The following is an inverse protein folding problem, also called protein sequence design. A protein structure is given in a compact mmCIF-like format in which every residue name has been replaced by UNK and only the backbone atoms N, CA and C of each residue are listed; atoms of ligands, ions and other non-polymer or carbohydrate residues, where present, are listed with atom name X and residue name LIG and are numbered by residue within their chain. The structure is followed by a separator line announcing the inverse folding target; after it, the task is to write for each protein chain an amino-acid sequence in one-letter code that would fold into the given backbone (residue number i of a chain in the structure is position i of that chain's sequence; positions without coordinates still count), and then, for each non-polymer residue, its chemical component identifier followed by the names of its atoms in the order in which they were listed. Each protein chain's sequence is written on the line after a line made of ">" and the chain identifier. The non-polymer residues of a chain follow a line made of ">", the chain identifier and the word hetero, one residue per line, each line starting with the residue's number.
data_IF_630269365296
#
_entry.id   IF_630269365296
#
_cell.length_a   1.000
_cell.length_b   1.000
_cell.length_c   1.000
_cell.angle_alpha   90.00
_cell.angle_beta   90.00
_cell.angle_gamma   90.00
#
_symmetry.space_group_name_H-M   'P 1'
#
loop_
_entity.id
_entity.type
_entity.pdbx_description
1 polymer ?
#
# COMPACT_ATOMS: atom_id res chain seq x y z
N UNK A 1 8.96 9.27 19.10
CA UNK A 1 9.05 9.72 17.77
C UNK A 1 8.26 9.97 17.21
N UNK A 2 7.34 10.78 16.72
CA UNK A 2 5.66 11.04 15.86
C UNK A 2 6.26 10.56 14.63
N UNK A 3 5.31 9.49 14.03
CA UNK A 3 5.90 9.29 12.61
C UNK A 3 4.15 10.15 12.47
N UNK A 4 4.92 10.52 10.25
CA UNK A 4 4.02 11.38 9.92
C UNK A 4 3.42 10.60 9.05
N UNK A 5 2.00 10.63 8.32
CA UNK A 5 1.87 9.66 7.04
C UNK A 5 0.92 11.04 6.26
N UNK A 6 1.57 11.21 5.09
CA UNK A 6 1.19 12.14 4.31
C UNK A 6 0.67 11.61 2.75
N UNK A 7 -0.55 11.50 2.42
CA UNK A 7 -1.04 10.86 1.87
C UNK A 7 -0.60 12.37 0.53
N UNK A 8 0.54 11.57 -0.27
CA UNK A 8 0.64 12.64 -1.63
C UNK A 8 -0.71 12.38 -3.03
N UNK A 9 -0.71 10.62 -3.24
CA UNK A 9 -2.10 10.31 -4.64
C UNK A 9 -2.66 9.40 -3.99
N UNK A 10 -3.83 9.82 -4.71
CA UNK A 10 -5.17 9.01 -3.53
C UNK A 10 -6.18 9.20 -5.20
N UNK A 11 -7.47 8.71 -4.84
CA UNK A 11 -8.37 9.06 -6.35
C UNK A 11 -8.96 9.78 -5.85
N UNK A 12 -9.46 10.39 -4.13
CA UNK A 12 -10.08 11.66 -3.96
C UNK A 12 -8.94 12.37 -3.43
N UNK A 13 -9.75 13.48 -3.83
CA UNK A 13 -8.69 15.14 -3.40
C UNK A 13 -9.50 16.15 -2.69
N UNK A 14 -9.49 17.24 -1.64
CA UNK A 14 -10.46 17.99 -1.16
C UNK A 14 -8.90 18.99 -0.93
N UNK A 15 -7.53 18.80 -1.07
CA UNK A 15 -6.78 20.08 -0.87
C UNK A 15 -6.73 20.91 -2.12
N UNK A 16 -6.58 22.21 -2.07
CA UNK A 16 -6.86 23.41 -2.81
C UNK A 16 -5.44 23.02 -3.86
N UNK A 17 -5.56 22.66 -5.15
CA UNK A 17 -4.40 22.36 -5.85
C UNK A 17 -3.93 21.71 -6.42
N UNK A 18 -3.94 20.56 -4.74
CA UNK A 18 -3.76 18.90 -5.65
C UNK A 18 -4.66 18.63 -6.36
N UNK A 19 -4.24 17.31 -6.80
CA UNK A 19 -5.03 16.63 -7.95
C UNK A 19 -5.17 14.78 -7.58
N UNK A 20 -5.97 14.56 -8.08
CA UNK A 20 -5.98 13.25 -8.02
C UNK A 20 -5.69 12.22 -9.03
N UNK A 21 -5.57 10.78 -8.90
CA UNK A 21 -5.66 9.46 -9.86
C UNK A 21 -5.89 8.42 -9.17
N UNK A 22 -6.42 7.35 -10.00
CA UNK A 22 -6.90 6.69 -9.74
C UNK A 22 -5.16 5.68 -9.38
N UNK A 23 -5.10 5.99 -7.96
CA UNK A 23 -3.30 4.83 -7.64
C UNK A 23 -3.24 5.53 -6.11
N UNK A 24 -2.20 5.09 -5.52
CA UNK A 24 -1.48 5.25 -4.41
C UNK A 24 -0.46 5.82 -3.93
N UNK A 25 0.17 6.68 -2.97
CA UNK A 25 1.21 7.05 -3.06
C UNK A 25 1.31 7.64 -1.97
N UNK A 26 1.96 7.20 -0.55
CA UNK A 26 1.72 7.38 0.73
C UNK A 26 3.46 7.89 1.37
N UNK A 27 3.71 9.08 1.69
CA UNK A 27 5.05 9.72 2.30
C UNK A 27 5.35 9.49 4.06
N UNK A 28 5.98 8.52 4.80
CA UNK A 28 6.14 8.15 5.80
C UNK A 28 7.37 8.85 5.89
N UNK A 29 7.28 10.06 7.02
CA UNK A 29 8.25 10.87 7.55
C UNK A 29 8.29 10.33 9.72
N UNK A 30 9.43 9.62 9.54
CA UNK A 30 9.93 9.06 11.02
C UNK A 30 10.53 10.25 11.96
N UNK A 31 10.67 11.07 11.12
CA UNK A 31 11.98 12.69 11.71
C UNK A 31 13.11 11.78 11.47
N UNK A 32 13.66 10.94 11.03
CA UNK A 32 14.78 10.43 10.97
C UNK A 32 15.28 9.79 9.50
N UNK A 33 14.48 9.02 8.78
CA UNK A 33 14.15 8.60 7.76
C UNK A 33 12.80 9.31 7.20
N UNK A 34 12.73 8.81 5.50
CA UNK A 34 11.98 8.96 5.03
C UNK A 34 11.49 7.97 3.71
N UNK A 35 10.31 7.44 3.91
CA UNK A 35 10.16 5.96 3.18
C UNK A 35 8.79 6.81 1.95
N UNK A 36 9.04 6.73 0.84
CA UNK A 36 7.81 6.58 -0.23
C UNK A 36 7.30 5.36 -0.05
N UNK A 37 5.53 5.00 0.00
CA UNK A 37 5.33 3.58 0.04
C UNK A 37 4.35 3.94 -1.45
N UNK A 38 4.28 3.42 -2.34
CA UNK A 38 3.90 3.43 -3.83
C UNK A 38 4.41 4.76 -4.09
N UNK A 39 3.88 5.32 -5.71
CA UNK A 39 4.25 6.46 -6.76
C UNK A 39 2.74 6.53 -7.38
N UNK A 40 2.08 5.96 -6.99
CA UNK A 40 0.81 6.20 -7.92
C UNK A 40 0.93 5.97 -9.08
N UNK A 41 -0.11 6.27 -10.34
CA UNK A 41 -0.21 5.69 -11.90
C UNK A 41 0.65 6.44 -12.79
N UNK A 42 1.27 8.02 -12.40
CA UNK A 42 2.34 9.02 -13.18
C UNK A 42 3.05 9.94 -12.34
N UNK A 43 3.47 10.72 -12.78
CA UNK A 43 3.91 11.60 -12.31
C UNK A 43 3.76 12.62 -11.03
N UNK A 44 2.15 12.35 -11.01
CA UNK A 44 1.45 12.92 -9.97
C UNK A 44 1.74 13.26 -8.38
N UNK A 45 2.43 11.97 -7.87
CA UNK A 45 2.92 12.55 -6.75
C UNK A 45 4.21 13.70 -6.50
N UNK A 46 5.10 13.75 -7.45
CA UNK A 46 5.84 14.74 -7.13
C UNK A 46 5.20 16.12 -7.80
N UNK A 47 3.85 16.53 -8.46
CA UNK A 47 3.31 17.35 -8.46
C UNK A 47 2.81 17.64 -7.31
N UNK A 48 1.82 17.16 -6.60
CA UNK A 48 1.07 16.99 -5.40
C UNK A 48 2.52 17.11 -4.03
N UNK A 49 3.53 16.66 -3.75
CA UNK A 49 4.76 16.78 -2.66
C UNK A 49 5.25 18.43 -3.09
N UNK A 50 5.45 18.66 -4.37
CA UNK A 50 5.66 20.18 -4.71
C UNK A 50 5.22 21.30 -3.75
N UNK A 51 3.47 20.47 -4.04
CA UNK A 51 2.49 22.03 -3.71
C UNK A 51 2.22 21.49 -2.09
N UNK A 52 2.79 20.20 -1.65
CA UNK A 52 2.50 20.05 0.12
C UNK A 52 4.13 20.72 0.84
N UNK A 53 5.14 21.39 0.13
CA UNK A 53 6.17 21.41 0.46
C UNK A 53 7.31 20.82 0.39
N UNK A 54 6.98 19.42 0.06
CA UNK A 54 7.76 18.21 0.06
C UNK A 54 8.92 17.89 -0.81
N UNK A 55 10.00 17.82 -0.42
CA UNK A 55 10.87 17.81 -0.91
C UNK A 55 11.16 16.35 -1.31
N UNK A 56 10.90 15.49 -2.39
CA UNK A 56 11.17 13.90 -2.76
C UNK A 56 13.07 13.77 -2.64
N UNK A 57 13.73 14.02 -2.78
CA UNK A 57 15.15 13.81 -3.09
C UNK A 57 15.44 13.45 -1.44
N UNK A 58 14.65 14.37 -0.67
CA UNK A 58 14.70 13.97 1.30
C UNK A 58 14.44 12.24 1.46
N UNK A 59 13.82 11.65 0.48
CA UNK A 59 13.53 10.22 0.92
C UNK A 59 14.78 9.19 0.76
N UNK A 60 14.68 8.25 1.37
CA UNK A 60 15.73 7.41 1.78
C UNK A 60 15.44 6.05 1.42
N UNK A 61 14.05 6.04 1.35
CA UNK A 61 13.53 4.47 0.82
C UNK A 61 12.41 4.29 0.25
N UNK A 62 12.26 3.83 -1.14
CA UNK A 62 10.74 3.87 -1.81
C UNK A 62 10.52 2.19 -1.62
N UNK A 63 9.23 1.94 -1.44
CA UNK A 63 8.42 0.66 -0.80
C UNK A 63 7.73 0.37 -2.27
N UNK A 64 7.85 -0.60 -3.07
CA UNK A 64 6.60 -0.95 -4.01
C UNK A 64 5.84 -2.24 -3.81
N UNK A 65 4.42 -1.69 -3.10
CA UNK A 65 3.57 -2.77 -2.50
C UNK A 65 3.71 -4.24 -3.70
N UNK A 66 2.98 -3.91 -4.65
CA UNK A 66 2.98 -4.97 -5.95
C UNK A 66 3.44 -4.42 -7.09
N UNK A 67 3.59 -5.02 -8.58
CA UNK A 67 3.02 -4.90 -9.65
C UNK A 67 2.39 -3.45 -10.44
N UNK A 68 1.06 -4.05 -9.63
CA UNK A 68 0.34 -2.54 -10.34
C UNK A 68 0.70 -1.32 -10.73
N UNK A 69 0.41 -1.33 -12.31
CA UNK A 69 0.46 0.26 -12.88
C UNK A 69 0.18 1.33 -11.96
N UNK A 70 -0.75 1.23 -11.25
CA UNK A 70 -1.58 2.42 -10.16
C UNK A 70 -0.63 2.56 -8.92
N UNK A 71 0.45 1.90 -8.68
CA UNK A 71 1.21 1.55 -7.76
C UNK A 71 2.75 2.35 -8.46
N UNK A 72 3.02 1.72 -9.10
CA UNK A 72 4.47 1.67 -10.10
C UNK A 72 4.80 2.76 -10.83
N UNK A 73 3.38 3.36 -11.69
CA UNK A 73 3.90 3.95 -12.76
C UNK A 73 4.60 5.60 -12.72
N UNK A 74 4.72 5.76 -11.38
CA UNK A 74 5.77 6.84 -11.62
C UNK A 74 6.87 6.41 -10.33
N UNK A 75 7.40 5.10 -10.92
CA UNK A 75 8.94 4.46 -10.81
C UNK A 75 9.54 5.14 -11.22
N UNK A 76 10.01 5.20 -12.46
CA UNK A 76 11.11 5.84 -13.44
C UNK A 76 10.99 7.41 -13.31
N UNK A 77 10.02 8.21 -13.10
CA UNK A 77 9.96 9.38 -12.64
C UNK A 77 10.21 10.13 -11.41
N UNK A 78 9.96 9.08 -10.48
CA UNK A 78 10.94 8.89 -8.84
C UNK A 78 12.72 8.78 -9.24
N UNK A 79 12.81 7.86 -9.74
CA UNK A 79 14.45 7.56 -10.06
C UNK A 79 15.30 8.83 -10.60
N UNK A 80 14.90 10.01 -11.64
CA UNK A 80 14.84 10.89 -12.30
C UNK A 80 15.02 11.69 -11.10
N UNK A 81 14.21 11.79 -10.28
CA UNK A 81 14.41 13.00 -9.48
C UNK A 81 14.85 12.60 -7.72
N UNK A 82 14.90 11.55 -7.48
CA UNK A 82 15.92 11.04 -6.49
C UNK A 82 17.02 10.11 -6.62
N UNK A 83 18.44 10.35 -6.21
CA UNK A 83 19.27 9.55 -6.93
C UNK A 83 20.23 8.78 -5.66
N UNK A 84 19.26 8.69 -4.11
CA UNK A 84 20.02 8.17 -2.97
C UNK A 84 18.98 7.00 -2.51
N UNK A 85 17.92 6.84 -2.91
CA UNK A 85 16.99 6.36 -2.09
C UNK A 85 16.74 4.65 -2.70
N UNK A 86 16.68 4.16 -1.58
CA UNK A 86 16.70 2.54 -1.77
C UNK A 86 15.58 2.45 -2.56
N UNK A 87 15.54 1.55 -3.55
CA UNK A 87 13.79 0.69 -3.93
C UNK A 87 13.62 0.00 -3.30
N UNK A 88 12.78 -0.55 -2.22
CA UNK A 88 11.98 -1.92 -1.40
C UNK A 88 10.94 -2.50 -2.50
N UNK A 89 11.34 -3.94 -3.29
CA UNK A 89 10.30 -4.94 -3.58
C UNK A 89 10.23 -6.00 -3.29
N UNK A 90 9.53 -7.11 -3.93
CA UNK A 90 9.87 -8.62 -4.00
C UNK A 90 10.20 -8.40 -5.72
N UNK A 91 10.92 -9.27 -6.00
CA UNK A 91 11.30 -9.58 -7.45
C UNK A 91 10.23 -9.64 -8.12
N UNK A 92 9.13 -10.86 -7.82
CA UNK A 92 8.02 -10.91 -8.58
C UNK A 92 7.15 -9.15 -9.09
N UNK A 93 7.36 -8.41 -8.41
CA UNK A 93 6.63 -7.16 -8.58
C UNK A 93 6.85 -6.96 -10.29
N UNK A 94 8.07 -7.38 -10.70
CA UNK A 94 8.80 -7.70 -12.21
C UNK A 94 7.81 -8.03 -13.34
N UNK A 95 7.28 -9.25 -12.64
CA UNK A 95 6.49 -10.39 -13.70
C UNK A 95 5.46 -9.42 -14.32
N UNK A 96 5.26 -9.77 -15.80
CA UNK A 96 3.92 -9.25 -16.62
C UNK A 96 2.41 -9.38 -15.54
N UNK A 97 1.76 -8.25 -15.66
CA UNK A 97 0.45 -7.99 -14.72
C UNK A 97 -0.30 -7.90 -15.85
N UNK A 98 -1.24 -8.39 -15.75
CA UNK A 98 -2.60 -8.72 -16.31
C UNK A 98 -3.87 -8.23 -15.79
N UNK A 99 -5.25 -7.51 -15.96
CA UNK A 99 -6.01 -7.47 -15.52
C UNK A 99 -6.86 -8.01 -17.14
N UNK A 100 -7.66 -9.26 -16.91
CA UNK A 100 -8.15 -9.45 -18.17
C UNK A 100 -6.94 -9.96 -19.22
N UNK A 101 -7.41 -9.03 -20.47
CA UNK A 101 -6.49 -8.99 -21.80
C UNK A 101 -5.63 -7.97 -21.72
N UNK A 102 -5.86 -6.72 -20.51
CA UNK A 102 -4.90 -5.68 -20.79
C UNK A 102 -4.47 -5.76 -19.74
N UNK A 103 -2.65 -5.60 -20.18
CA UNK A 103 -1.32 -5.01 -19.71
C UNK A 103 -1.83 -4.39 -18.40
N UNK A 104 -1.17 -4.81 -17.50
CA UNK A 104 -1.36 -3.44 -16.13
C UNK A 104 -0.31 -3.56 -14.96
N UNK A 105 1.12 -4.16 -15.54
CA UNK A 105 2.39 -4.09 -15.06
C UNK A 105 3.57 -3.19 -14.96
N UNK A 106 4.42 -3.04 -14.32
CA UNK A 106 5.24 -1.98 -14.41
C UNK A 106 5.76 -1.36 -15.74
N UNK A 107 5.71 -0.02 -16.04
CA UNK A 107 6.28 0.00 -17.04
C UNK A 107 7.72 0.43 -17.20
N UNK A 108 8.63 -0.12 -18.27
CA UNK A 108 9.45 0.06 -18.77
C UNK A 108 10.27 -0.84 -17.61
N UNK A 109 10.34 -2.10 -17.90
CA UNK A 109 11.17 -2.90 -16.43
C UNK A 109 12.87 -2.68 -17.20
N UNK A 110 12.98 -2.70 -18.16
CA UNK A 110 14.77 -1.99 -18.73
C UNK A 110 15.21 -1.19 -17.24
N UNK A 111 14.77 -0.46 -17.14
CA UNK A 111 15.48 1.12 -16.35
C UNK A 111 15.81 -0.16 -14.73
N UNK A 112 15.79 -1.23 -14.70
CA UNK A 112 15.91 -2.24 -13.41
C UNK A 112 17.48 -2.57 -13.49
N UNK A 113 18.55 -2.50 -13.97
CA UNK A 113 19.63 -2.66 -14.22
C UNK A 113 20.36 -1.27 -12.82
N UNK A 114 19.67 -1.22 -11.95
CA UNK A 114 20.08 -0.31 -11.05
C UNK A 114 20.47 -1.15 -9.44
N UNK A 115 21.98 -0.64 -9.31
CA UNK A 115 22.29 -1.22 -8.01
C UNK A 115 21.28 -0.63 -6.93
N UNK A 116 20.29 0.28 -6.95
CA UNK A 116 19.61 0.81 -5.84
C UNK A 116 18.40 -0.06 -5.34
N UNK A 117 17.92 -1.16 -6.30
CA UNK A 117 17.20 -2.52 -6.02
C UNK A 117 17.30 -3.52 -5.08
N UNK A 118 16.60 -3.34 -3.80
CA UNK A 118 16.44 -4.61 -2.66
C UNK A 118 15.59 -5.32 -2.81
N UNK A 119 15.82 -6.47 -3.11
CA UNK A 119 14.71 -7.48 -2.94
C UNK A 119 14.81 -8.05 -1.44
N UNK A 120 13.44 -8.27 -0.84
CA UNK A 120 13.08 -8.54 0.51
C UNK A 120 11.95 -9.80 -0.15
N UNK A 121 12.78 -11.19 0.53
CA UNK A 121 11.04 -12.06 0.67
C UNK A 121 11.10 -12.79 2.35
N UNK A 122 11.77 -11.87 3.22
CA UNK A 122 11.53 -11.90 4.94
C UNK A 122 11.09 -10.48 5.20
N UNK A 123 10.23 -11.06 6.53
CA UNK A 123 10.07 -9.61 7.06
C UNK A 123 11.45 -8.72 7.87
N UNK A 124 11.74 -7.82 6.95
CA UNK A 124 12.66 -7.02 7.14
C UNK A 124 12.41 -5.41 7.85
N UNK A 125 13.51 -5.12 8.68
CA UNK A 125 13.28 -3.62 9.51
C UNK A 125 13.93 -3.27 8.80
N UNK A 126 13.82 -2.19 7.91
CA UNK A 126 14.47 -1.09 7.06
C UNK A 126 15.16 0.05 7.72
N UNK A 127 14.44 0.68 8.68
CA UNK A 127 14.73 1.58 9.76
C UNK A 127 13.85 1.27 11.01
N UNK A 128 14.79 2.26 12.04
CA UNK A 128 14.22 1.65 13.18
C UNK A 128 12.85 1.75 13.18
N UNK A 129 11.87 0.54 13.67
CA UNK A 129 10.62 0.39 13.73
C UNK A 129 9.78 0.77 12.55
N UNK A 130 10.01 0.31 11.58
CA UNK A 130 9.74 0.49 10.06
C UNK A 130 10.25 -0.92 9.34
N UNK A 131 9.20 -1.52 9.31
CA UNK A 131 9.11 -3.45 9.02
C UNK A 131 8.63 -3.62 7.47
N UNK A 132 8.83 -4.07 6.18
CA UNK A 132 8.19 -4.63 5.33
C UNK A 132 7.89 -6.24 5.62
N UNK A 133 6.54 -6.46 5.20
CA UNK A 133 5.92 -7.81 5.86
C UNK A 133 5.88 -8.32 3.87
N UNK A 134 7.00 -8.98 3.46
CA UNK A 134 6.64 -9.79 1.90
C UNK A 134 6.18 -10.86 2.23
N UNK A 135 5.64 -11.49 3.24
CA UNK A 135 5.27 -12.93 3.22
C UNK A 135 3.98 -13.11 3.86
N UNK A 136 3.28 -13.07 3.38
CA UNK A 136 1.69 -12.27 3.55
C UNK A 136 0.65 -13.68 3.37
N UNK A 137 0.95 -14.76 3.68
CA UNK A 137 0.08 -16.21 4.14
C UNK A 137 -1.39 -15.83 4.02
N UNK A 138 -2.12 -16.78 2.79
CA UNK A 138 -3.67 -16.89 2.81
C UNK A 138 -4.27 -17.92 3.57
N UNK A 139 -4.66 -17.41 4.53
CA UNK A 139 -5.20 -18.01 5.60
C UNK A 139 -7.20 -18.11 5.76
N UNK A 140 -7.00 -16.98 4.75
CA UNK A 140 -8.68 -16.11 4.87
C UNK A 140 -9.22 -16.14 3.17
N UNK A 141 -9.22 -17.49 2.26
CA UNK A 141 -9.86 -17.15 0.98
C UNK A 141 -10.51 -16.78 0.57
N UNK A 142 -11.92 -16.28 1.59
CA UNK A 142 -13.01 -15.48 1.29
C UNK A 142 -13.03 -13.54 1.04
N UNK A 143 -11.26 -13.26 1.59
CA UNK A 143 -10.82 -12.25 1.51
C UNK A 143 -9.60 -12.07 0.54
N UNK A 144 -9.66 -12.86 -0.41
CA UNK A 144 -8.45 -12.57 -1.41
C UNK A 144 -9.35 -11.74 -2.87
N UNK A 145 -8.37 -11.26 -3.90
CA UNK A 145 -8.96 -10.48 -4.83
C UNK A 145 -8.26 -11.10 -5.90
N UNK A 146 -8.14 -11.84 -6.18
CA UNK A 146 -7.66 -13.03 -6.99
C UNK A 146 -8.27 -13.05 -8.72
N UNK A 147 -9.62 -12.32 -8.67
CA UNK A 147 -10.21 -12.58 -10.07
C UNK A 147 -10.02 -11.60 -10.90
N UNK A 148 -10.05 -11.84 -12.23
CA UNK A 148 -9.56 -11.62 -13.40
C UNK A 148 -8.09 -10.86 -13.47
N UNK A 149 -7.07 -10.84 -12.57
CA UNK A 149 -6.02 -10.93 -12.41
C UNK A 149 -4.77 -11.89 -12.78
N UNK A 150 -4.12 -11.81 -13.73
CA UNK A 150 -3.24 -12.96 -14.90
C UNK A 150 -1.76 -12.55 -14.46
N UNK A 151 -0.66 -13.19 -14.29
CA UNK A 151 0.37 -12.82 -14.12
C UNK A 151 1.19 -14.14 -15.30
N UNK A 152 2.02 -13.68 -16.35
CA UNK A 152 2.86 -14.20 -16.75
C UNK A 152 4.12 -15.10 -16.15
N UNK A 153 3.82 -16.30 -15.56
CA UNK A 153 5.26 -17.04 -14.74
C UNK A 153 5.11 -18.66 -15.94
N UNK A 154 6.47 -18.99 -15.55
CA UNK A 154 6.98 -20.27 -16.25
C UNK A 154 6.59 -20.97 -17.61
N UNK A 155 6.47 -19.80 -18.60
CA UNK A 155 6.13 -19.81 -20.16
C UNK A 155 4.67 -18.92 -20.33
N UNK A 156 3.85 -19.27 -19.72
CA UNK A 156 2.58 -19.29 -19.32
C UNK A 156 1.67 -18.10 -18.48
N UNK A 157 0.48 -17.37 -19.34
CA UNK A 157 -0.60 -16.77 -18.23
C UNK A 157 -1.17 -17.65 -17.71
N UNK A 158 -1.14 -17.02 -16.08
CA UNK A 158 -1.63 -17.88 -14.76
C UNK A 158 -2.24 -16.72 -14.09
N UNK A 159 -3.22 -17.19 -13.72
CA UNK A 159 -4.36 -16.41 -12.83
C UNK A 159 -2.74 -16.17 -10.91
N UNK A 160 -2.85 -14.56 -11.11
CA UNK A 160 -2.34 -13.92 -9.89
C UNK A 160 -2.52 -14.18 -8.49
N UNK A 161 -1.55 -14.59 -8.08
CA UNK A 161 -2.62 -14.77 -6.64
C UNK A 161 -0.73 -13.80 -5.80
N UNK A 162 -0.54 -12.80 -6.42
CA UNK A 162 0.00 -11.55 -5.91
C UNK A 162 0.92 -11.80 -4.51
N UNK A 163 1.63 -12.77 -5.68
CA UNK A 163 3.14 -13.03 -4.90
C UNK A 163 4.51 -12.21 -4.52
N UNK A 164 4.06 -11.16 -5.44
CA UNK A 164 4.55 -9.77 -5.41
C UNK A 164 4.73 -9.07 -4.20
N UNK A 165 3.35 -9.33 -3.50
CA UNK A 165 2.74 -8.00 -2.35
C UNK A 165 3.17 -8.29 -1.33
N UNK A 166 3.46 -6.81 -0.56
CA UNK A 166 4.00 -6.64 0.32
C UNK A 166 3.32 -5.32 1.28
N UNK A 167 3.35 -5.73 2.76
CA UNK A 167 2.88 -4.38 3.08
C UNK A 167 3.98 -3.37 4.22
N UNK A 168 3.93 -2.56 4.28
CA UNK A 168 4.25 -1.86 5.28
C UNK A 168 4.13 -1.40 6.53
N UNK A 169 4.77 -1.94 7.81
CA UNK A 169 4.60 -1.96 8.95
C UNK A 169 5.26 -0.75 10.37
N UNK A 170 4.59 0.05 10.22
CA UNK A 170 5.31 0.89 11.25
C UNK A 170 5.23 0.29 13.34
N UNK A 171 6.05 0.49 13.88
CA UNK A 171 6.53 -0.32 15.17
C UNK A 171 6.45 0.93 16.01
N UNK A 172 5.75 1.18 16.77
CA UNK A 172 6.39 2.11 18.05
C UNK A 172 5.39 1.78 19.34
N UNK A 173 7.18 0.89 20.35
CA UNK A 173 6.32 0.38 21.52
C UNK A 173 5.13 -0.61 21.57
N UNK A 174 4.06 -0.45 21.80
CA UNK A 174 3.33 -2.11 21.76
C UNK A 174 2.46 -1.48 21.06
N UNK A 175 2.58 -0.78 20.59
CA UNK A 175 1.60 -0.29 19.10
C UNK A 175 2.35 -0.75 17.82
N UNK A 176 1.41 -0.94 16.65
CA UNK A 176 1.25 -1.43 15.39
C UNK A 176 0.97 -0.77 13.89
N UNK A 177 1.18 0.09 13.28
CA UNK A 177 0.02 0.48 12.20
C UNK A 177 0.46 0.33 10.85
N UNK A 178 -0.71 -0.35 10.27
CA UNK A 178 -0.28 -1.38 9.13
C UNK A 178 -1.05 -0.52 8.01
N UNK A 179 -0.35 -0.46 7.12
CA UNK A 179 0.06 0.34 5.36
C UNK A 179 0.01 -1.00 4.52
N UNK A 180 -1.41 -0.73 3.80
CA UNK A 180 -1.46 -1.84 2.80
C UNK A 180 -2.14 -1.02 1.81
N UNK A 181 -1.37 -1.56 0.29
CA UNK A 181 -1.75 -0.64 -0.87
C UNK A 181 -3.09 -1.02 -1.68
N UNK A 182 -2.95 -2.33 -2.01
CA UNK A 182 -4.65 -2.86 -2.44
C UNK A 182 -5.08 -4.15 -1.66
N UNK A 183 -4.15 -5.04 -0.87
CA UNK A 183 -4.40 -6.25 -0.54
C UNK A 183 -5.10 -7.03 -1.00
N UNK A 184 -5.05 -7.47 -2.16
CA UNK A 184 -5.37 -8.53 -3.08
C UNK A 184 -5.13 -10.02 -2.56
N UNK A 185 -4.22 -9.98 -1.43
CA UNK A 185 -4.13 -11.41 -0.36
C UNK A 185 -4.80 -11.16 0.58
N UNK A 186 -5.71 -10.02 0.83
CA UNK A 186 -6.87 -9.87 1.82
C UNK A 186 -6.14 -9.08 3.33
N UNK A 187 -6.62 -8.07 3.39
CA UNK A 187 -6.55 -7.03 4.40
C UNK A 187 -6.70 -7.82 5.85
N UNK A 188 -7.62 -8.99 5.87
CA UNK A 188 -7.53 -9.99 7.12
C UNK A 188 -6.32 -11.04 7.38
N UNK A 189 -6.03 -11.10 6.10
CA UNK A 189 -4.46 -11.93 6.25
C UNK A 189 -3.60 -11.13 6.77
N UNK A 190 -3.22 -9.98 5.68
CA UNK A 190 -2.26 -9.21 6.48
C UNK A 190 -1.90 -8.66 7.38
N UNK A 191 -3.35 -8.60 8.43
CA UNK A 191 -3.46 -7.65 9.94
C UNK A 191 -3.63 -9.09 10.57
N UNK A 192 -3.52 -10.32 10.46
CA UNK A 192 -3.28 -11.79 10.68
C UNK A 192 -1.57 -12.02 10.89
N UNK A 193 -0.98 -12.37 9.76
CA UNK A 193 0.51 -11.95 9.60
C UNK A 193 1.53 -11.36 10.59
N UNK A 194 0.35 -9.45 10.32
CA UNK A 194 1.75 -9.06 11.60
C UNK A 194 1.32 -9.03 13.02
N UNK A 195 0.38 -9.72 13.23
CA UNK A 195 -0.36 -9.99 15.03
C UNK A 195 0.29 -10.99 15.26
N UNK A 196 0.72 -12.49 14.32
CA UNK A 196 1.44 -13.54 14.55
C UNK A 196 3.19 -13.25 14.88
N UNK A 197 3.56 -11.81 14.03
CA UNK A 197 5.10 -11.55 14.30
C UNK A 197 4.94 -10.45 15.08
N UNK A 198 3.98 -9.86 15.79
CA UNK A 198 4.07 -8.94 16.90
C UNK A 198 2.83 -9.32 17.79
N UNK A 199 2.68 -10.47 18.52
CA UNK A 199 1.86 -10.86 19.23
C UNK A 199 0.91 -10.22 21.07
N UNK A 200 2.19 -9.59 20.92
CA UNK A 200 1.68 -8.21 22.16
C UNK A 200 1.30 -6.89 21.97
N UNK A 201 1.31 -6.97 20.41
CA UNK A 201 1.17 -5.43 20.43
C UNK A 201 -0.75 -5.55 19.75
N UNK A 202 -1.17 -4.09 19.70
CA UNK A 202 -2.40 -3.46 19.18
C UNK A 202 -2.01 -2.50 18.29
N UNK A 203 -3.18 -3.05 17.41
CA UNK A 203 -3.36 -2.26 16.53
C UNK A 203 -3.90 -1.16 16.57
N UNK A 204 -2.95 0.22 16.40
CA UNK A 204 -3.38 1.75 16.12
C UNK A 204 -3.59 1.61 14.81
N UNK A 205 -3.58 2.06 13.78
CA UNK A 205 -3.86 2.04 12.15
C UNK A 205 -3.59 1.48 11.36
N UNK A 206 -5.24 0.74 10.98
CA UNK A 206 -4.83 0.24 9.65
C UNK A 206 -4.89 0.96 8.22
N UNK A 207 -4.48 0.98 7.66
CA UNK A 207 -4.31 2.39 6.44
C UNK A 207 -4.09 1.60 4.88
N UNK A 208 -5.02 1.86 4.21
CA UNK A 208 -5.15 1.77 2.59
C UNK A 208 -6.45 1.05 2.05
N UNK A 209 -6.05 0.64 0.68
CA UNK A 209 -7.01 -0.49 0.12
C UNK A 209 -7.23 -1.72 0.23
N UNK A 210 -8.41 -2.08 0.25
CA UNK A 210 -9.30 -3.28 0.79
C UNK A 210 -9.64 -3.97 -0.65
N UNK A 211 -9.69 -3.54 -1.58
CA UNK A 211 -9.79 -3.96 -3.31
C UNK A 211 -11.30 -4.54 -3.51
N UNK A 212 -12.21 -4.17 -2.39
CA UNK A 212 -13.83 -4.04 -2.33
C UNK A 212 -14.96 -3.26 -2.82
N UNK A 213 -14.10 -2.42 -3.85
CA UNK A 213 -14.79 -1.62 -4.17
C UNK A 213 -15.98 -2.03 -5.51
N UNK A 214 -15.61 -2.82 -5.92
CA UNK A 214 -16.90 -3.45 -7.18
C UNK A 214 -17.19 -4.90 -6.43
N UNK A 215 -17.41 -5.08 -5.20
CA UNK A 215 -17.43 -6.49 -4.96
C UNK A 215 -18.47 -6.79 -4.18
N UNK A 216 -19.50 -8.07 -4.35
CA UNK A 216 -20.76 -8.06 -3.67
C UNK A 216 -20.56 -7.75 -2.03
N UNK A 217 -21.77 -7.82 -0.99
CA UNK A 217 -21.83 -7.64 0.20
C UNK A 217 -20.95 -8.27 1.20
N UNK A 218 -21.12 -9.55 0.52
CA UNK A 218 -20.47 -10.29 1.74
C UNK A 218 -19.12 -10.34 1.63
N UNK A 219 -17.70 -9.81 0.55
CA UNK A 219 -16.59 -9.74 1.15
C UNK A 219 -16.50 -8.49 2.15
N UNK A 220 -17.29 -7.70 1.87
CA UNK A 220 -17.13 -6.73 2.81
C UNK A 220 -17.85 -7.11 4.62
N UNK A 221 -18.57 -7.96 4.29
CA UNK A 221 -19.32 -8.62 5.25
C UNK A 221 -18.10 -10.21 6.39
N UNK A 222 -17.31 -9.97 5.23
CA UNK A 222 -16.08 -10.88 6.35
C UNK A 222 -15.23 -10.15 6.19
N UNK A 223 -14.62 -8.69 6.00
CA UNK A 223 -13.53 -8.54 6.80
C UNK A 223 -14.41 -7.80 7.56
N UNK A 224 -15.91 -7.18 7.75
CA UNK A 224 -16.08 -5.92 9.02
C UNK A 224 -16.20 -7.07 10.21
N UNK A 225 -16.93 -7.92 10.10
CA UNK A 225 -16.86 -9.25 11.06
C UNK A 225 -15.54 -9.86 11.49
N UNK A 226 -14.06 -9.84 11.12
CA UNK A 226 -13.11 -9.71 11.21
C UNK A 226 -12.84 -9.00 12.13
N UNK A 227 -12.80 -7.02 12.10
CA UNK A 227 -12.27 -6.38 12.14
C UNK A 227 -13.26 -5.84 13.58
N UNK A 228 -14.69 -6.72 13.69
CA UNK A 228 -15.29 -6.49 15.01
C UNK A 228 -14.07 -6.92 15.70
N UNK A 229 -13.57 -8.23 16.08
CA UNK A 229 -12.41 -8.54 17.28
C UNK A 229 -11.00 -8.07 16.45
N UNK A 230 -11.05 -7.47 15.67
CA UNK A 230 -9.37 -7.06 15.20
C UNK A 230 -9.18 -5.91 15.07
N UNK A 231 -10.10 -4.71 15.75
CA UNK A 231 -10.56 -3.49 15.36
C UNK A 231 -9.39 -2.49 15.91
N UNK A 232 -8.77 -1.81 14.77
CA UNK A 232 -7.51 -0.81 14.87
C UNK A 232 -8.32 0.30 15.88
N UNK A 233 -7.22 1.07 16.22
CA UNK A 233 -7.77 2.90 17.31
C UNK A 233 -8.20 3.71 15.80
N UNK A 234 -7.76 3.17 14.99
CA UNK A 234 -7.66 3.99 13.57
C UNK A 234 -8.06 3.04 12.29
N UNK A 235 -8.87 3.58 11.50
CA UNK A 235 -9.52 2.31 10.48
C UNK A 235 -9.16 3.41 9.15
N UNK A 236 -8.23 3.65 8.34
CA UNK A 236 -8.59 4.57 7.14
C UNK A 236 -8.86 3.89 6.04
N UNK A 237 -9.64 3.92 5.19
CA UNK A 237 -9.93 3.38 3.84
C UNK A 237 -9.96 4.39 2.56
N UNK A 238 -8.85 3.71 1.62
CA UNK A 238 -8.96 4.24 0.63
C UNK A 238 -9.23 3.74 -0.75
N UNK A 239 -8.80 4.24 -1.73
CA UNK A 239 -7.97 4.03 -3.50
C UNK A 239 -9.18 2.43 -3.48
N UNK A 240 -9.35 1.28 -3.76
CA UNK A 240 -9.79 -0.05 -4.28
C UNK A 240 -10.76 -0.17 -3.33
N UNK A 241 -10.78 0.60 -2.09
CA UNK A 241 -11.76 0.08 -1.44
C UNK A 241 -13.16 0.92 -1.69
N UNK A 242 -12.84 1.82 -2.44
CA UNK A 242 -14.35 2.99 -2.64
C UNK A 242 -14.39 3.47 -1.61
N UNK A 243 -15.45 4.62 -1.85
CA UNK A 243 -16.21 5.70 -1.00
C UNK A 243 -17.47 4.52 -0.39
N UNK A 244 -18.17 4.25 -1.35
CA UNK A 244 -19.62 2.99 -0.66
C UNK A 244 -19.47 2.37 -0.04
N UNK A 245 -17.59 1.85 0.16
CA UNK A 245 -17.33 0.87 1.23
C UNK A 245 -16.94 1.91 2.68
N UNK A 246 -16.38 2.76 2.26
CA UNK A 246 -16.30 3.27 2.97
C UNK A 246 -17.51 3.91 4.58
N UNK A 247 -18.13 4.33 3.47
CA UNK A 247 -19.99 4.82 4.39
C UNK A 247 -20.36 3.83 4.81
N UNK A 248 -19.94 2.09 4.41
CA UNK A 248 -20.53 0.94 4.81
C UNK A 248 -19.35 0.96 6.78
N UNK A 249 -18.17 0.54 5.99
CA UNK A 249 -17.30 0.71 7.42
C UNK A 249 -17.46 1.77 9.00
N UNK A 250 -18.06 3.09 7.94
CA UNK A 250 -18.09 4.39 8.60
C UNK A 250 -19.54 3.71 9.50
N UNK A 251 -20.41 3.43 8.73
CA UNK A 251 -21.89 2.84 9.69
C UNK A 251 -21.29 1.55 11.02
N UNK A 252 -20.43 1.06 10.83
CA UNK A 252 -19.98 -0.38 11.61
C UNK A 252 -19.16 0.21 13.13
N UNK A 253 -17.86 1.22 12.52
CA UNK A 253 -17.39 2.10 13.09
C UNK A 253 -16.74 2.91 13.60
N UNK A 254 -17.76 3.75 12.95
CA UNK A 254 -18.20 5.14 13.76
C UNK A 254 -16.89 5.89 13.61
N UNK A 255 -16.64 6.93 14.09
CA UNK A 255 -15.46 7.75 14.43
C UNK A 255 -14.12 7.29 14.07
N UNK A 256 -13.72 5.95 14.61
CA UNK A 256 -12.77 5.06 14.35
C UNK A 256 -12.57 4.83 12.80
N UNK A 257 -13.00 5.32 11.77
CA UNK A 257 -13.43 4.69 10.56
C UNK A 257 -12.90 6.66 9.67
N UNK A 258 -12.18 6.72 8.32
CA UNK A 258 -11.74 7.60 8.03
C UNK A 258 -11.53 7.38 6.33
N UNK A 259 -12.17 7.78 5.81
CA UNK A 259 -11.62 8.11 4.38
C UNK A 259 -9.98 9.27 4.17
N UNK A 260 -9.16 8.21 3.60
CA UNK A 260 -8.11 8.80 3.06
C UNK A 260 -7.90 9.42 1.78
N UNK A 261 -7.48 10.91 1.89
CA UNK A 261 -7.43 11.24 0.55
C UNK A 261 -6.25 11.77 -0.06
N UNK A 262 -5.98 12.55 -1.08
CA UNK A 262 -4.80 12.93 -1.10
C UNK A 262 -4.34 14.54 -0.64
N UNK A 263 -3.33 14.62 -0.21
CA UNK A 263 -3.04 15.54 0.76
C UNK A 263 -3.67 15.83 2.46
N UNK A 264 -4.19 14.95 2.71
CA UNK A 264 -4.52 14.35 4.25
C UNK A 264 -2.77 13.38 4.86
N UNK A 265 -2.78 14.05 6.41
CA UNK A 265 -2.10 13.65 7.04
C UNK A 265 -2.49 12.90 8.38
N UNK A 266 -1.87 11.69 8.50
CA UNK A 266 -2.07 11.34 9.54
C UNK A 266 -0.29 11.20 10.58
N UNK A 267 -0.55 11.49 11.96
CA UNK A 267 0.30 11.47 12.98
C UNK A 267 0.37 10.52 14.08
N UNK A 268 0.98 9.61 14.12
CA UNK A 268 0.96 8.48 14.84
C UNK A 268 1.87 8.71 16.24
#
# INVERSE_FOLDING_TARGET
>A
MSIRITTLVENSVYGKGLQGEHGLSLLVDTGKYRLLFDTGASDLFIRNARILGIDLKEVDFLVLSHGHRDHTGGLHHFLAVNDKAQVVCKRELFQPKFKDERENGVMQPDALNSTRFRFVDEVTELCRGVFVFPQLPVTDEEDTHFEHFFTWAEGRKQADTFTDELALVLKQGAEVSVLSACSHRGITNIIRAVQEYFPQTSLKLVLGGFHIRNTEKEKFDVIARFLESHLPQRLGVCHCTGIDKYALFHQCFADRTFYNYAGRVETL
#
